data_IF_142561325066
#
_entry.id   IF_142561325066
#
_cell.length_a   1.000
_cell.length_b   1.000
_cell.length_c   1.000
_cell.angle_alpha   90.00
_cell.angle_beta   90.00
_cell.angle_gamma   90.00
#
_symmetry.space_group_name_H-M   'P 1'
#
loop_
_entity.id
_entity.type
_entity.pdbx_description
1 polymer ?
#
# COMPACT_ATOMS: atom_id res chain seq x y z
N UNK A 1 96.04 -20.10 -11.18
CA UNK A 1 95.47 -20.92 -10.52
C UNK A 1 93.93 -20.77 -10.00
N UNK A 2 93.12 -21.50 -10.96
CA UNK A 2 91.44 -21.26 -10.55
C UNK A 2 90.92 -20.09 -9.35
N UNK A 3 89.90 -19.37 -10.74
CA UNK A 3 88.98 -19.73 -10.95
C UNK A 3 87.39 -19.54 -9.80
N UNK A 4 86.23 -18.56 -9.39
CA UNK A 4 85.01 -18.23 -10.07
C UNK A 4 84.41 -17.14 -9.62
N UNK A 5 83.22 -16.47 -10.50
CA UNK A 5 83.48 -15.39 -10.14
C UNK A 5 81.64 -15.67 -9.26
N UNK A 6 81.12 -14.54 -8.54
CA UNK A 6 79.73 -14.34 -8.28
C UNK A 6 79.46 -13.01 -8.30
N UNK A 7 78.46 -12.19 -9.51
CA UNK A 7 77.80 -11.44 -9.44
C UNK A 7 76.05 -11.52 -9.22
N UNK A 8 75.23 -10.47 -9.25
CA UNK A 8 74.33 -9.96 -8.07
C UNK A 8 73.09 -10.59 -8.44
N UNK A 9 72.42 -10.60 -6.73
CA UNK A 9 70.99 -10.61 -6.63
C UNK A 9 70.32 -9.49 -6.35
N UNK A 10 69.12 -9.56 -7.88
CA UNK A 10 68.38 -8.82 -8.02
C UNK A 10 66.87 -9.27 -7.48
N UNK A 11 66.22 -7.93 -7.14
CA UNK A 11 65.23 -8.19 -6.51
C UNK A 11 64.05 -8.60 -7.44
N UNK A 12 63.37 -9.49 -7.22
CA UNK A 12 62.18 -9.74 -7.84
C UNK A 12 60.35 -9.05 -7.20
N UNK A 13 59.88 -8.04 -7.90
CA UNK A 13 58.67 -8.13 -7.50
C UNK A 13 57.90 -8.86 -8.07
N UNK A 14 56.56 -9.23 -6.51
CA UNK A 14 55.46 -10.46 -6.68
C UNK A 14 54.30 -9.65 -7.35
N UNK A 15 53.98 -9.81 -8.17
CA UNK A 15 52.47 -9.57 -9.12
C UNK A 15 52.15 -10.29 -8.23
N UNK A 16 50.37 -9.85 -7.69
CA UNK A 16 49.58 -10.56 -7.49
C UNK A 16 48.49 -10.44 -8.73
N UNK A 17 47.88 -11.56 -8.83
CA UNK A 17 46.79 -11.34 -10.52
C UNK A 17 45.55 -11.20 -9.25
N UNK A 18 44.83 -10.06 -9.05
CA UNK A 18 43.56 -9.75 -8.96
C UNK A 18 41.95 -10.42 -10.12
N UNK A 19 41.90 -11.87 -9.92
CA UNK A 19 41.15 -11.93 -11.30
C UNK A 19 39.79 -11.49 -11.12
N UNK A 20 39.33 -10.36 -11.75
CA UNK A 20 38.10 -9.42 -11.90
C UNK A 20 37.25 -10.45 -12.51
N UNK A 21 36.44 -11.31 -11.78
CA UNK A 21 35.10 -11.56 -11.85
C UNK A 21 33.72 -10.42 -12.12
N UNK A 22 33.57 -10.03 -13.34
CA UNK A 22 32.47 -8.97 -13.55
C UNK A 22 31.11 -9.88 -13.28
N UNK A 23 30.52 -9.84 -11.88
CA UNK A 23 29.25 -10.57 -11.64
C UNK A 23 28.51 -9.44 -12.45
N UNK A 24 28.04 -9.47 -13.80
CA UNK A 24 27.26 -8.84 -14.30
C UNK A 24 25.71 -9.27 -13.50
N UNK A 25 25.49 -8.61 -12.47
CA UNK A 25 24.16 -8.75 -11.68
C UNK A 25 22.86 -7.63 -12.47
N UNK A 26 22.94 -8.45 -13.40
CA UNK A 26 21.57 -7.58 -13.97
C UNK A 26 20.61 -7.65 -13.10
N UNK A 27 20.23 -6.59 -11.84
CA UNK A 27 19.14 -6.58 -11.55
C UNK A 27 18.51 -5.75 -12.60
N UNK A 28 17.69 -6.19 -13.68
CA UNK A 28 16.77 -5.23 -14.01
C UNK A 28 16.16 -4.87 -13.10
N UNK A 29 15.48 -3.75 -12.62
CA UNK A 29 14.68 -3.46 -12.06
C UNK A 29 13.90 -3.09 -12.89
N UNK A 30 12.56 -4.23 -12.54
CA UNK A 30 11.47 -4.07 -13.24
C UNK A 30 10.43 -2.95 -12.66
N UNK A 31 11.16 -1.93 -13.68
CA UNK A 31 9.93 -0.70 -13.25
C UNK A 31 8.96 -1.28 -13.37
N UNK A 32 8.34 -1.83 -12.64
CA UNK A 32 6.39 -2.22 -12.96
C UNK A 32 5.96 -0.58 -13.96
N UNK A 33 5.28 -1.23 -14.95
CA UNK A 33 5.14 -0.43 -16.55
C UNK A 33 3.80 0.28 -15.71
N UNK A 34 3.66 0.55 -14.38
CA UNK A 34 2.60 1.18 -14.02
C UNK A 34 2.89 3.46 -13.76
N UNK A 35 2.11 4.02 -14.08
CA UNK A 35 2.81 5.51 -13.91
C UNK A 35 1.24 6.00 -13.65
N UNK A 36 1.47 7.32 -13.32
CA UNK A 36 0.22 8.06 -12.56
C UNK A 36 0.33 9.43 -13.41
N UNK A 37 -0.99 9.53 -13.88
CA UNK A 37 -1.49 10.61 -14.25
C UNK A 37 -2.48 11.86 -13.42
N UNK A 38 -1.71 12.87 -13.12
CA UNK A 38 -2.47 14.06 -11.99
C UNK A 38 -3.52 14.60 -12.85
N UNK A 39 -4.98 15.09 -11.94
CA UNK A 39 -5.51 16.35 -12.53
C UNK A 39 -5.86 17.36 -11.79
N UNK A 40 -5.50 18.16 -11.46
CA UNK A 40 -6.00 19.24 -10.61
C UNK A 40 -4.74 19.18 -9.36
N UNK A 41 -4.88 20.35 -8.60
CA UNK A 41 -3.63 20.60 -7.49
C UNK A 41 -3.89 19.39 -6.54
N UNK A 42 -2.60 18.90 -5.88
CA UNK A 42 -3.00 18.05 -4.50
C UNK A 42 -3.34 19.04 -3.38
N UNK A 43 -4.03 18.48 -2.37
CA UNK A 43 -5.37 19.27 -1.61
C UNK A 43 -6.44 19.92 -2.15
N UNK A 44 -7.08 20.17 -3.06
CA UNK A 44 -8.04 20.37 -3.91
C UNK A 44 -9.13 19.36 -4.08
N UNK A 45 -10.30 19.90 -4.27
CA UNK A 45 -11.44 19.29 -4.64
C UNK A 45 -10.96 18.44 -6.17
N UNK A 46 -10.79 18.87 -6.74
CA UNK A 46 -10.70 18.91 -8.48
C UNK A 46 -9.35 17.06 -8.66
N UNK A 47 -8.71 17.12 -7.51
CA UNK A 47 -7.22 16.48 -7.48
C UNK A 47 -7.88 14.83 -7.36
N UNK A 48 -7.52 14.57 -9.06
CA UNK A 48 -7.46 12.82 -9.09
C UNK A 48 -5.94 12.14 -9.60
N UNK A 49 -5.60 11.71 -9.04
CA UNK A 49 -4.52 10.37 -9.30
C UNK A 49 -5.02 9.60 -10.02
N UNK A 50 -4.88 9.10 -11.58
CA UNK A 50 -5.42 7.85 -12.53
C UNK A 50 -4.17 7.26 -12.48
N UNK A 51 -4.11 5.75 -11.92
CA UNK A 51 -2.91 4.87 -12.42
C UNK A 51 -3.39 4.56 -14.52
N UNK A 52 -2.17 4.25 -14.62
CA UNK A 52 -1.45 4.16 -16.07
C UNK A 52 -0.75 3.33 -16.25
N UNK A 53 -1.53 1.95 -16.66
CA UNK A 53 -0.40 1.07 -18.03
C UNK A 53 -0.28 1.40 -19.13
N UNK A 54 1.65 1.54 -19.43
CA UNK A 54 1.97 1.84 -20.87
C UNK A 54 1.11 3.49 -21.24
N UNK A 55 1.05 3.93 -20.52
CA UNK A 55 0.44 5.59 -20.70
C UNK A 55 -1.09 5.51 -20.97
N UNK A 56 -1.78 4.74 -20.40
CA UNK A 56 -3.33 3.89 -20.78
C UNK A 56 -3.68 3.87 -18.95
N UNK A 57 -4.88 5.01 -18.90
CA UNK A 57 -5.35 5.14 -17.79
C UNK A 57 -6.13 3.89 -17.42
N UNK A 58 -6.27 3.14 -16.04
CA UNK A 58 -6.98 1.80 -15.86
C UNK A 58 -7.31 2.14 -14.51
N UNK A 59 -8.53 1.06 -13.85
CA UNK A 59 -8.50 1.34 -12.85
C UNK A 59 -7.79 0.74 -11.91
N UNK A 60 -7.56 1.27 -11.01
CA UNK A 60 -6.40 0.68 -9.36
C UNK A 60 -7.51 -0.52 -8.65
N UNK A 61 -8.55 -0.22 -8.82
CA UNK A 61 -9.15 -1.41 -7.84
C UNK A 61 -9.50 -2.50 -8.66
N UNK A 62 -9.82 -2.47 -10.81
CA UNK A 62 -10.23 -3.70 -10.77
C UNK A 62 -8.78 -4.51 -12.09
N UNK A 63 -7.95 -3.54 -12.60
CA UNK A 63 -7.29 -3.65 -13.43
C UNK A 63 -6.47 -4.20 -13.24
N UNK A 64 -5.75 -3.72 -12.42
CA UNK A 64 -4.12 -4.26 -11.49
C UNK A 64 -4.00 -5.41 -10.83
N UNK A 65 -3.53 -6.72 -11.31
CA UNK A 65 -3.66 -8.16 -10.77
C UNK A 65 -3.07 -7.53 -9.27
N UNK A 66 -4.11 -8.68 -8.24
CA UNK A 66 -3.63 -8.74 -6.79
C UNK A 66 -2.35 -9.60 -6.92
N UNK A 67 -2.26 -10.16 -7.90
CA UNK A 67 -0.39 -10.71 -7.58
C UNK A 67 0.83 -10.67 -8.39
N UNK A 68 1.78 -10.39 -8.07
CA UNK A 68 2.40 -9.82 -8.65
C UNK A 68 3.41 -10.79 -9.52
N UNK A 69 3.38 -11.69 -8.89
CA UNK A 69 4.07 -13.32 -9.86
C UNK A 69 3.22 -14.61 -10.02
N UNK A 70 3.72 -15.40 -10.57
CA UNK A 70 2.88 -16.82 -10.61
C UNK A 70 2.90 -17.87 -9.70
N UNK A 71 3.83 -17.15 -8.57
CA UNK A 71 3.75 -18.46 -7.39
C UNK A 71 2.71 -17.46 -6.39
N UNK A 72 2.39 -16.54 -6.73
CA UNK A 72 1.24 -15.76 -5.81
C UNK A 72 1.46 -15.58 -4.39
N UNK A 73 2.95 -15.14 -3.90
CA UNK A 73 3.67 -15.00 -3.20
C UNK A 73 4.07 -13.42 -2.87
N UNK A 74 4.14 -12.58 -3.64
CA UNK A 74 3.82 -11.15 -3.80
C UNK A 74 3.05 -10.66 -4.49
N UNK A 75 2.26 -9.51 -3.94
CA UNK A 75 1.18 -8.63 -4.16
C UNK A 75 1.62 -7.31 -4.66
N UNK A 76 0.61 -6.98 -5.41
CA UNK A 76 0.64 -5.19 -5.97
C UNK A 76 -0.71 -4.78 -4.97
N UNK A 77 0.27 -3.55 -4.82
CA UNK A 77 -0.04 -2.65 -3.49
C UNK A 77 -0.32 -1.58 -4.76
N UNK A 78 -1.43 -0.79 -3.86
CA UNK A 78 -1.91 0.56 -4.57
C UNK A 78 -1.75 1.55 -3.57
N UNK A 79 -0.64 2.40 -3.33
CA UNK A 79 -0.43 3.41 -2.37
C UNK A 79 -1.43 4.55 -2.43
N UNK A 80 -2.33 4.57 -1.55
CA UNK A 80 -2.98 5.63 -1.48
C UNK A 80 -2.66 7.30 -0.41
N UNK A 81 -1.80 6.74 0.85
CA UNK A 81 -1.75 7.78 1.47
C UNK A 81 -0.15 7.67 1.92
N UNK A 82 1.08 8.43 1.29
CA UNK A 82 2.29 8.58 1.73
C UNK A 82 2.61 8.53 3.89
N UNK A 83 3.54 7.98 3.77
CA UNK A 83 3.79 7.90 5.38
C UNK A 83 4.12 9.59 5.97
N UNK A 84 3.73 9.75 6.99
CA UNK A 84 3.59 11.08 7.54
C UNK A 84 3.12 12.01 6.91
N UNK A 85 1.91 11.78 6.08
CA UNK A 85 1.12 13.11 5.45
C UNK A 85 -0.64 12.22 6.16
N UNK A 86 -1.47 13.73 5.70
CA UNK A 86 -2.96 13.90 6.50
C UNK A 86 -4.00 13.57 5.55
N UNK A 87 -3.71 14.00 4.64
CA UNK A 87 -4.35 14.04 2.89
C UNK A 87 -5.46 12.46 3.14
N UNK A 88 -6.26 12.52 3.46
CA UNK A 88 -7.30 11.11 3.24
C UNK A 88 -7.36 11.11 1.70
N UNK A 89 -6.57 10.38 1.66
CA UNK A 89 -6.88 9.67 -0.40
C UNK A 89 -6.93 8.41 -0.02
N UNK A 90 -8.19 7.84 -1.22
CA UNK A 90 -8.43 6.79 -1.20
C UNK A 90 -8.98 6.63 -2.61
N UNK A 91 -8.56 5.15 -3.13
CA UNK A 91 -9.40 4.60 -4.44
C UNK A 91 -10.92 4.81 -4.38
N UNK A 92 -11.40 5.81 -5.20
CA UNK A 92 -12.39 6.53 -5.55
C UNK A 92 -13.63 4.81 -6.13
N UNK A 93 -14.74 4.59 -5.35
CA UNK A 93 -15.60 3.65 -5.98
C UNK A 93 -16.57 3.90 -7.00
N UNK A 94 -17.06 5.16 -6.35
CA UNK A 94 -18.16 5.72 -7.45
C UNK A 94 -17.71 5.98 -8.97
N UNK A 95 -16.27 6.81 -8.53
CA UNK A 95 -15.82 7.36 -10.44
C UNK A 95 -15.14 6.46 -11.10
N UNK A 96 -15.62 6.59 -12.49
CA UNK A 96 -15.07 5.78 -13.48
C UNK A 96 -13.52 5.65 -13.45
N UNK A 97 -12.95 4.11 -13.78
CA UNK A 97 -11.88 3.82 -13.51
C UNK A 97 -11.21 3.95 -12.02
N UNK A 98 -11.75 4.38 -10.85
CA UNK A 98 -11.35 4.47 -9.41
C UNK A 98 -10.46 5.62 -9.56
N UNK A 99 -9.91 6.49 -10.01
CA UNK A 99 -8.64 7.29 -9.33
C UNK A 99 -8.69 7.77 -8.04
N UNK A 100 -7.57 7.72 -7.60
CA UNK A 100 -7.32 7.88 -6.18
C UNK A 100 -7.79 9.14 -6.12
N UNK A 101 -8.83 9.97 -4.93
CA UNK A 101 -9.02 11.27 -4.79
C UNK A 101 -8.66 11.37 -3.08
N UNK A 102 -8.92 12.46 -2.74
CA UNK A 102 -9.27 13.02 -1.30
C UNK A 102 -10.59 12.98 -0.61
N UNK A 103 -10.90 12.43 0.20
CA UNK A 103 -12.17 11.88 0.85
C UNK A 103 -12.90 13.90 1.00
N UNK A 104 -14.25 13.89 1.41
CA UNK A 104 -14.71 14.84 1.51
C UNK A 104 -15.66 14.49 2.32
N UNK A 105 -15.13 15.55 3.43
CA UNK A 105 -16.40 15.51 4.89
C UNK A 105 -16.71 16.80 5.08
N UNK A 106 -18.35 16.91 4.81
CA UNK A 106 -19.14 17.49 5.04
C UNK A 106 -19.00 19.24 4.08
N UNK A 107 -18.41 18.39 3.07
CA UNK A 107 -17.95 19.33 2.15
C UNK A 107 -16.52 19.84 1.91
N UNK A 108 -16.07 19.25 2.58
CA UNK A 108 -14.17 20.09 2.97
C UNK A 108 -13.56 18.74 3.30
N UNK A 109 -12.17 18.69 2.43
CA UNK A 109 -11.54 17.78 2.10
C UNK A 109 -11.03 17.09 3.69
N UNK A 110 -10.79 16.01 3.58
CA UNK A 110 -10.62 15.33 4.92
C UNK A 110 -9.30 15.29 5.19
N UNK A 111 -8.52 15.47 6.56
CA UNK A 111 -7.08 15.23 7.14
C UNK A 111 -7.57 14.77 8.23
N UNK A 112 -6.66 13.76 7.86
CA UNK A 112 -6.54 12.48 9.36
C UNK A 112 -5.31 14.01 10.34
N UNK A 113 -5.87 13.73 11.60
CA UNK A 113 -5.30 14.63 12.77
C UNK A 113 -3.93 13.93 13.07
N UNK A 114 -3.11 14.78 13.86
CA UNK A 114 -1.95 14.13 14.31
C UNK A 114 -2.02 13.95 15.79
N UNK A 115 -2.31 12.85 16.11
CA UNK A 115 -2.62 12.17 17.70
C UNK A 115 -1.23 11.62 17.78
N UNK A 116 -0.95 12.41 18.99
CA UNK A 116 0.69 12.15 19.81
C UNK A 116 0.33 10.91 19.91
N UNK A 117 1.89 9.96 19.67
CA UNK A 117 3.65 10.94 19.29
C UNK A 117 3.05 10.61 17.63
N UNK A 118 2.02 10.47 16.77
CA UNK A 118 2.00 9.70 15.64
C UNK A 118 1.83 11.05 15.10
N UNK A 119 2.52 11.42 13.92
CA UNK A 119 2.64 12.20 12.84
C UNK A 119 2.02 11.73 11.42
N UNK A 120 0.17 12.62 11.14
CA UNK A 120 -0.38 11.57 10.43
C UNK A 120 -0.39 10.25 9.85
N UNK A 121 -0.27 9.57 8.66
CA UNK A 121 -0.21 8.38 8.96
C UNK A 121 1.08 7.61 9.21
N UNK A 122 1.16 6.56 9.72
CA UNK A 122 2.89 6.11 10.51
C UNK A 122 3.07 4.92 9.39
N UNK A 123 2.18 4.92 8.28
CA UNK A 123 2.68 3.84 7.67
C UNK A 123 2.39 4.53 6.21
N UNK A 124 3.30 3.59 4.73
CA UNK A 124 2.75 3.77 3.59
C UNK A 124 1.26 2.94 3.48
N UNK A 125 0.07 3.94 3.38
CA UNK A 125 -1.17 3.19 3.22
C UNK A 125 -1.90 3.27 2.15
N UNK A 126 -2.76 2.35 2.00
CA UNK A 126 -3.43 2.11 0.78
C UNK A 126 -3.91 1.00 0.85
N UNK A 127 -4.27 -0.03 -0.63
CA UNK A 127 -4.94 -1.27 -0.76
C UNK A 127 -4.26 -1.58 -1.51
N UNK A 128 -4.93 -3.51 -1.34
CA UNK A 128 -4.61 -4.36 -2.70
C UNK A 128 -6.02 -4.31 -3.52
N UNK A 129 -5.68 -4.02 -5.10
CA UNK A 129 -6.33 -4.32 -6.10
C UNK A 129 -7.34 -5.49 -6.17
N UNK A 130 -8.18 -5.82 -6.92
CA UNK A 130 -8.93 -7.25 -7.02
C UNK A 130 -9.07 -7.74 -5.55
N UNK A 131 -9.41 -6.81 -4.36
CA UNK A 131 -10.06 -7.41 -3.31
C UNK A 131 -11.63 -6.41 -2.73
N UNK A 132 -12.04 -7.44 -2.06
CA UNK A 132 -12.81 -6.44 -1.46
C UNK A 132 -13.70 -6.79 -0.07
N UNK A 133 -13.70 -6.09 0.56
CA UNK A 133 -14.53 -6.44 1.90
C UNK A 133 -16.07 -6.51 1.88
N UNK A 134 -16.65 -7.37 1.87
CA UNK A 134 -18.10 -7.79 1.23
C UNK A 134 -19.16 -7.07 2.39
N UNK A 135 -19.68 -5.86 2.26
CA UNK A 135 -20.41 -5.54 3.12
C UNK A 135 -22.19 -6.19 3.14
N UNK A 136 -22.29 -7.11 2.77
CA UNK A 136 -23.94 -8.13 2.41
C UNK A 136 -23.25 -9.37 3.15
N UNK A 137 -22.27 -9.19 3.84
CA UNK A 137 -22.30 -10.82 4.75
C UNK A 137 -21.32 -10.35 6.52
N UNK A 138 -21.82 -10.66 7.11
CA UNK A 138 -21.37 -10.75 8.23
C UNK A 138 -20.02 -11.72 8.57
N UNK A 139 -18.70 -11.31 8.25
CA UNK A 139 -17.75 -11.70 8.98
C UNK A 139 -17.47 -12.56 10.16
N UNK A 140 -17.47 -13.86 9.96
CA UNK A 140 -17.16 -14.48 11.03
C UNK A 140 -16.64 -14.19 12.55
N UNK A 141 -15.39 -13.87 11.94
CA UNK A 141 -14.49 -13.23 13.20
C UNK A 141 -14.61 -12.01 13.71
N UNK A 142 -15.03 -11.31 13.30
CA UNK A 142 -15.25 -10.26 13.85
C UNK A 142 -17.13 -9.86 14.13
N UNK A 143 -17.97 -10.61 13.48
CA UNK A 143 -19.38 -10.02 13.64
C UNK A 143 -19.64 -8.95 13.23
N UNK A 144 -19.40 -8.47 12.36
CA UNK A 144 -19.33 -7.45 11.37
C UNK A 144 -19.27 -7.40 9.79
N UNK A 145 -20.12 -7.03 9.03
CA UNK A 145 -20.21 -6.66 7.80
C UNK A 145 -18.84 -6.12 7.17
N UNK A 146 -18.46 -5.81 5.93
CA UNK A 146 -17.57 -5.42 5.59
C UNK A 146 -17.55 -4.10 5.33
N UNK A 147 -16.38 -3.31 5.15
CA UNK A 147 -16.83 -1.83 5.01
C UNK A 147 -17.04 -1.10 3.59
N UNK A 148 -16.80 -2.02 2.68
CA UNK A 148 -17.51 -2.13 0.92
C UNK A 148 -16.01 -1.53 0.27
N UNK A 149 -15.02 -1.74 1.26
CA UNK A 149 -13.65 -1.03 0.74
C UNK A 149 -12.84 -1.95 0.12
N UNK A 150 -11.56 -1.94 -0.74
CA UNK A 150 -10.37 -3.32 -1.45
C UNK A 150 -9.95 -3.03 0.64
N UNK A 151 -9.33 -4.25 0.20
CA UNK A 151 -8.42 -4.89 1.47
C UNK A 151 -7.54 -3.81 1.90
N UNK A 152 -7.24 -3.05 3.46
CA UNK A 152 -6.36 -2.12 3.20
C UNK A 152 -4.84 -2.55 3.88
N UNK A 153 -3.64 -2.12 3.00
CA UNK A 153 -2.54 -2.26 3.34
C UNK A 153 -1.38 -1.01 4.40
N UNK A 154 -0.87 -1.82 5.16
CA UNK A 154 0.02 -0.63 5.70
C UNK A 154 1.42 -1.61 5.67
N UNK A 155 2.03 -1.08 4.61
CA UNK A 155 3.54 -1.37 4.09
C UNK A 155 4.53 -0.15 5.17
N UNK A 156 4.97 -1.20 5.60
CA UNK A 156 6.08 -0.60 6.84
C UNK A 156 7.90 -0.67 6.33
N UNK A 157 8.17 -0.17 4.92
CA UNK A 157 9.25 -0.05 4.45
C UNK A 157 9.63 1.13 4.81
N UNK A 158 11.19 1.43 4.74
CA UNK A 158 11.77 2.83 5.19
C UNK A 158 11.79 3.51 4.17
N UNK A 159 11.74 3.36 2.48
CA UNK A 159 10.89 4.31 1.90
C UNK A 159 9.90 5.15 1.94
N UNK A 160 9.31 6.83 2.21
CA UNK A 160 8.16 6.93 1.99
C UNK A 160 7.78 7.14 0.51
N UNK A 161 6.75 6.85 -0.02
CA UNK A 161 5.80 6.23 -1.23
C UNK A 161 5.28 7.46 -1.66
N UNK A 162 4.40 7.28 -2.75
CA UNK A 162 3.90 8.60 -3.53
C UNK A 162 2.37 8.14 -4.34
N UNK A 163 1.25 9.01 -3.85
CA UNK A 163 0.29 8.46 -4.01
C UNK A 163 0.17 7.56 -5.90
N UNK A 164 -0.80 6.63 -5.61
CA UNK A 164 -0.70 6.00 -7.26
C UNK A 164 0.32 5.12 -7.19
N UNK A 165 1.18 4.98 -6.06
CA UNK A 165 2.87 4.04 -6.48
C UNK A 165 1.89 2.67 -6.90
N UNK A 166 2.45 1.87 -7.35
CA UNK A 166 2.10 0.10 -7.89
C UNK A 166 3.49 -0.64 -7.69
N UNK A 167 3.38 -0.92 -5.72
CA UNK A 167 4.33 -1.57 -5.20
C UNK A 167 4.41 -2.85 -5.08
N UNK A 168 5.46 -3.71 -5.47
CA UNK A 168 5.41 -4.95 -4.90
C UNK A 168 5.68 -5.53 -3.31
N UNK A 169 5.28 -5.94 -2.65
CA UNK A 169 4.90 -5.83 -1.14
C UNK A 169 4.78 -7.59 -1.30
N UNK A 170 5.37 -8.00 -0.02
CA UNK A 170 4.86 -9.39 0.43
C UNK A 170 4.23 -9.11 1.94
N UNK A 171 3.31 -9.60 2.38
CA UNK A 171 2.60 -10.26 3.85
C UNK A 171 3.35 -10.41 4.59
N UNK A 172 2.72 -10.09 5.54
CA UNK A 172 3.85 -10.29 7.20
C UNK A 172 2.78 -10.87 8.56
N UNK A 173 1.19 -10.47 8.16
CA UNK A 173 0.24 -10.35 9.05
C UNK A 173 -0.85 -9.30 9.01
N UNK A 174 -1.92 -9.76 9.60
CA UNK A 174 -3.10 -8.98 9.37
C UNK A 174 -3.52 -8.77 10.83
N UNK A 175 -4.45 -7.37 11.01
CA UNK A 175 -5.08 -7.46 12.00
C UNK A 175 -6.34 -6.50 11.59
N UNK A 176 -7.23 -7.03 12.98
CA UNK A 176 -8.87 -7.23 12.81
C UNK A 176 -9.67 -5.48 13.57
N UNK A 177 -9.55 -4.56 12.65
CA UNK A 177 -10.01 -3.76 13.42
C UNK A 177 -11.62 -3.62 13.05
N UNK A 178 -12.38 -3.08 14.34
CA UNK A 178 -13.80 -3.03 13.54
C UNK A 178 -13.90 -1.27 14.01
N UNK A 179 -13.75 -0.95 13.11
CA UNK A 179 -13.79 0.56 12.51
C UNK A 179 -15.76 0.87 12.25
N UNK A 180 -16.00 2.26 13.42
CA UNK A 180 -17.27 2.19 13.58
C UNK A 180 -18.50 1.15 13.08
N UNK A 181 -17.92 -0.25 13.56
CA UNK A 181 -18.64 -1.22 13.71
C UNK A 181 -18.85 -2.12 12.11
N UNK A 182 -17.79 -1.88 11.67
CA UNK A 182 -17.45 -2.80 10.27
C UNK A 182 -16.04 -3.65 10.54
N UNK A 183 -16.07 -4.44 9.28
CA UNK A 183 -15.06 -5.50 9.48
C UNK A 183 -13.87 -4.42 8.49
N UNK A 184 -12.94 -4.02 9.30
CA UNK A 184 -11.92 -3.26 8.48
C UNK A 184 -10.46 -4.20 8.79
N UNK A 185 -9.90 -4.93 7.60
CA UNK A 185 -8.83 -5.76 7.90
C UNK A 185 -7.71 -4.87 7.56
N UNK A 186 -6.33 -4.52 8.18
CA UNK A 186 -5.30 -4.31 8.33
C UNK A 186 -4.25 -5.07 7.43
N UNK A 187 -3.89 -4.98 6.67
CA UNK A 187 -2.54 -5.92 6.28
C UNK A 187 -1.51 -5.85 6.90
N UNK A 188 -0.40 -5.93 7.07
CA UNK A 188 0.95 -5.38 7.09
C UNK A 188 1.30 -6.16 6.15
N UNK A 189 2.62 -5.27 5.97
CA UNK A 189 3.40 -5.58 4.60
C UNK A 189 4.52 -4.97 4.30
N UNK A 190 5.44 -5.36 3.57
CA UNK A 190 6.72 -4.88 3.38
C UNK A 190 7.32 -4.62 1.95
N UNK A 191 7.62 -3.89 0.98
CA UNK A 191 8.17 -3.95 -0.34
C UNK A 191 9.09 -4.74 -0.27
N UNK A 192 9.19 -5.23 -1.55
CA UNK A 192 10.12 -6.39 -1.41
C UNK A 192 11.63 -6.01 -2.49
N UNK A 193 11.75 -5.14 -2.12
CA UNK A 193 13.16 -4.07 -2.58
C UNK A 193 13.96 -3.58 -1.24
N UNK A 194 12.61 -3.40 0.21
CA UNK A 194 13.29 -2.85 1.41
C UNK A 194 14.31 -3.93 1.50
N UNK A 195 15.45 -3.58 2.18
CA UNK A 195 16.72 -3.95 2.44
C UNK A 195 16.33 -5.24 3.83
N UNK A 196 15.23 -4.82 4.65
CA UNK A 196 15.27 -5.70 5.50
C UNK A 196 13.63 -6.70 5.11
N UNK A 197 13.31 -6.48 3.92
CA UNK A 197 12.72 -7.69 3.62
C UNK A 197 12.63 -8.50 4.04
N UNK A 198 14.87 -9.49 3.24
CA UNK A 198 15.04 -10.60 3.02
C UNK A 198 14.53 -11.40 4.33
N UNK A 199 14.79 -10.51 5.65
CA UNK A 199 14.81 -10.70 7.55
C UNK A 199 13.35 -10.78 7.64
N UNK A 200 12.24 -10.47 7.31
CA UNK A 200 10.98 -10.20 7.49
C UNK A 200 10.24 -11.29 6.71
N UNK A 201 9.74 -12.52 7.30
CA UNK A 201 8.85 -13.64 6.63
C UNK A 201 7.34 -13.74 7.37
N UNK A 202 7.57 -13.34 8.55
CA UNK A 202 5.97 -13.37 8.79
C UNK A 202 6.20 -12.23 10.47
N UNK A 203 5.05 -12.53 11.11
CA UNK A 203 4.65 -11.15 11.56
C UNK A 203 5.46 -11.05 12.94
N UNK A 204 6.53 -12.48 13.56
CA UNK A 204 7.04 -12.09 14.63
C UNK A 204 8.35 -11.24 14.44
N UNK A 205 9.13 -11.51 12.71
CA UNK A 205 10.07 -10.73 12.72
C UNK A 205 9.56 -8.82 12.68
N UNK A 206 8.47 -8.51 12.33
CA UNK A 206 7.91 -7.24 12.38
C UNK A 206 8.44 -6.36 13.82
N UNK A 207 7.95 -7.18 15.07
CA UNK A 207 8.70 -6.94 16.38
C UNK A 207 10.10 -7.12 16.71
N UNK A 208 11.11 -8.02 16.37
CA UNK A 208 12.09 -8.19 16.24
C UNK A 208 12.96 -7.06 15.68
N UNK A 209 12.51 -6.90 14.56
CA UNK A 209 13.50 -5.57 13.40
C UNK A 209 12.75 -4.00 13.75
N UNK A 210 11.11 -4.03 14.05
CA UNK A 210 10.86 -2.74 14.18
C UNK A 210 9.94 -2.67 16.02
N UNK A 211 10.61 -2.94 16.85
CA UNK A 211 9.99 -3.07 18.05
C UNK A 211 8.89 -1.94 17.83
N UNK A 212 7.86 -2.22 18.51
CA UNK A 212 6.84 -1.46 19.21
C UNK A 212 6.32 -1.08 18.04
N UNK A 213 6.59 -1.14 16.95
CA UNK A 213 5.62 -0.99 15.58
C UNK A 213 4.11 -1.58 15.48
N UNK A 214 3.90 -2.46 16.20
CA UNK A 214 2.42 -3.20 16.04
C UNK A 214 1.82 -2.82 17.19
N UNK A 215 2.45 -2.33 18.41
CA UNK A 215 1.76 -1.59 19.26
C UNK A 215 1.13 -0.64 18.86
N UNK A 216 2.13 0.68 18.23
CA UNK A 216 1.55 1.88 17.85
C UNK A 216 1.08 1.59 16.56
N UNK A 217 0.77 0.91 16.28
CA UNK A 217 -0.20 0.66 14.85
C UNK A 217 -1.91 0.44 15.58
N UNK A 218 -1.67 -0.75 16.36
CA UNK A 218 -3.06 -0.74 17.55
C UNK A 218 -3.44 0.51 17.82
N UNK A 219 -2.57 0.95 18.49
CA UNK A 219 -3.39 2.54 19.21
C UNK A 219 -3.44 3.62 17.86
N UNK A 220 -2.61 3.73 17.09
CA UNK A 220 -3.14 4.69 15.79
C UNK A 220 -4.84 4.51 15.14
N UNK A 221 -4.71 3.13 15.19
CA UNK A 221 -5.99 3.35 14.17
C UNK A 221 -7.55 2.86 15.55
N UNK A 222 -7.03 3.12 16.74
CA UNK A 222 -7.57 3.18 17.82
C UNK A 222 -8.11 4.62 17.82
N UNK A 223 -7.43 5.26 18.33
CA UNK A 223 -7.58 6.65 18.04
C UNK A 223 -7.62 7.91 17.10
N UNK A 224 -7.30 7.25 16.17
CA UNK A 224 -7.13 8.29 14.41
C UNK A 224 -7.88 9.12 14.61
N UNK A 225 -9.53 8.61 14.70
CA UNK A 225 -10.86 9.64 14.87
C UNK A 225 -11.29 10.02 15.95
N UNK A 226 -10.74 9.71 16.77
CA UNK A 226 -11.12 10.71 18.00
C UNK A 226 -11.04 12.48 17.77
N UNK A 227 -9.99 12.80 17.40
CA UNK A 227 -9.86 14.30 17.06
C UNK A 227 -11.51 14.88 16.04
N UNK A 228 -11.96 13.99 15.57
CA UNK A 228 -13.08 13.90 14.58
C UNK A 228 -14.36 14.02 15.66
N UNK A 229 -13.91 13.92 16.93
CA UNK A 229 -15.34 13.18 17.89
C UNK A 229 -15.96 11.60 17.34
N UNK A 230 -15.17 10.91 17.01
CA UNK A 230 -15.63 9.75 16.98
C UNK A 230 -15.25 8.68 18.11
N UNK A 231 -16.27 7.73 18.20
CA UNK A 231 -15.43 7.06 19.52
C UNK A 231 -14.18 6.44 19.16
N UNK A 232 -13.59 5.99 20.14
CA UNK A 232 -12.55 4.85 20.01
C UNK A 232 -12.68 3.36 19.10
N UNK A 233 -12.03 3.26 18.35
CA UNK A 233 -11.58 1.83 17.67
C UNK A 233 -11.65 0.85 18.37
N UNK A 234 -12.04 -0.60 18.18
CA UNK A 234 -11.69 -1.78 18.34
C UNK A 234 -11.22 -2.74 17.66
N UNK A 235 -10.53 -4.07 18.21
CA UNK A 235 -9.90 -4.75 17.29
C UNK A 235 -10.24 -6.19 18.26
N UNK A 236 -10.61 -6.81 17.23
CA UNK A 236 -11.49 -8.54 17.38
C UNK A 236 -9.71 -8.84 17.94
N UNK A 237 -9.66 -10.34 18.42
CA UNK A 237 -8.54 -11.01 19.10
C UNK A 237 -7.41 -9.87 19.91
N UNK A 238 -8.60 -9.08 20.64
CA UNK A 238 -7.57 -8.14 21.41
C UNK A 238 -6.36 -7.26 21.00
N UNK A 239 -6.59 -6.75 19.61
CA UNK A 239 -5.44 -6.79 18.81
C UNK A 239 -4.72 -7.30 18.68
N UNK A 240 -4.25 -8.42 18.47
CA UNK A 240 -3.39 -9.77 18.07
C UNK A 240 -2.97 -9.30 16.43
N UNK A 241 -2.12 -8.83 15.73
CA UNK A 241 -1.53 -8.94 14.66
C UNK A 241 -1.61 -10.61 14.14
N UNK A 242 -2.71 -11.48 13.80
CA UNK A 242 -2.27 -12.36 13.31
C UNK A 242 -1.17 -12.86 12.16
N UNK A 243 -0.76 -13.68 11.98
CA UNK A 243 0.36 -14.27 11.22
C UNK A 243 0.33 -13.83 9.82
N UNK A 244 1.17 -14.62 8.80
CA UNK A 244 1.20 -14.47 7.68
C UNK A 244 0.13 -15.14 7.05
N UNK A 245 -0.12 -16.67 7.43
CA UNK A 245 -0.74 -17.60 7.08
C UNK A 245 -2.34 -17.49 6.91
N UNK A 246 -2.82 -17.11 8.15
CA UNK A 246 -4.18 -16.16 8.18
C UNK A 246 -4.28 -14.79 7.31
N UNK A 247 -3.54 -13.83 7.67
CA UNK A 247 -3.71 -12.94 6.53
C UNK A 247 -3.63 -13.31 5.23
N UNK A 248 -2.92 -14.14 4.43
CA UNK A 248 -3.04 -14.73 3.25
C UNK A 248 -4.30 -15.79 3.10
N UNK A 249 -5.01 -15.64 4.28
CA UNK A 249 -6.63 -16.71 3.81
C UNK A 249 -7.62 -15.38 3.76
N UNK A 250 -7.36 -14.20 4.82
CA UNK A 250 -8.26 -12.81 4.32
C UNK A 250 -7.91 -12.30 2.84
N UNK A 251 -6.89 -12.51 2.47
CA UNK A 251 -6.72 -11.93 1.42
C UNK A 251 -7.14 -12.49 0.29
N UNK A 252 -7.31 -13.90 0.38
CA UNK A 252 -8.17 -14.68 -0.56
C UNK A 252 -9.03 -14.75 -0.33
N UNK A 253 -9.94 -14.89 0.85
CA UNK A 253 -11.56 -14.27 0.80
C UNK A 253 -12.21 -13.24 0.34
N UNK A 254 -11.07 -11.72 0.61
CA UNK A 254 -11.67 -11.02 -0.10
C UNK A 254 -11.27 -10.54 -1.58
N UNK A 255 -10.60 -11.53 -2.32
CA UNK A 255 -10.25 -11.55 -3.51
C UNK A 255 -11.78 -12.49 -4.33
N UNK A 256 -12.40 -13.57 -2.94
CA UNK A 256 -12.87 -14.31 -3.85
C UNK A 256 -14.35 -13.39 -3.70
N UNK A 257 -14.43 -12.67 -2.92
CA UNK A 257 -15.58 -11.30 -2.96
C UNK A 257 -15.62 -10.71 -4.00
N UNK A 258 -14.51 -9.83 -3.95
CA UNK A 258 -14.45 -9.27 -5.38
C UNK A 258 -14.50 -9.34 -6.81
N UNK A 259 -14.35 -10.82 -7.10
CA UNK A 259 -14.32 -12.02 -8.25
C UNK A 259 -16.18 -11.90 -8.29
N UNK A 260 -16.62 -12.22 -7.20
CA UNK A 260 -18.22 -12.24 -7.39
C UNK A 260 -18.60 -10.35 -7.85
N UNK A 261 -17.84 -9.63 -7.15
CA UNK A 261 -18.59 -8.55 -7.08
C UNK A 261 -18.46 -7.68 -9.27
N UNK A 262 -17.00 -8.19 -9.38
CA UNK A 262 -16.90 -7.74 -11.17
C UNK A 262 -17.25 -8.78 -11.84
N UNK A 263 -17.68 -9.64 -11.32
CA UNK A 263 -18.36 -10.81 -12.30
C UNK A 263 -20.04 -10.42 -11.91
N UNK A 264 -20.78 -9.50 -11.55
CA UNK A 264 -22.04 -9.18 -11.84
C UNK A 264 -22.66 -9.65 -10.77
N UNK A 265 -22.31 -11.03 -9.53
CA UNK A 265 -22.59 -11.68 -8.52
C UNK A 265 -23.55 -11.52 -7.63
N UNK A 266 -23.03 -10.14 -7.43
CA UNK A 266 -23.28 -9.42 -5.64
C UNK A 266 -23.76 -8.02 -6.15
N UNK A 267 -24.66 -7.32 -5.18
CA UNK A 267 -24.56 -6.14 -5.14
C UNK A 267 -23.18 -4.90 -5.17
N UNK A 268 -23.19 -4.45 -5.74
CA UNK A 268 -22.17 -3.10 -6.01
C UNK A 268 -22.01 -2.56 -5.27
N UNK A 269 -23.08 -2.29 -4.51
CA UNK A 269 -23.49 -0.53 -3.74
C UNK A 269 -23.10 0.38 -4.20
N UNK A 270 -23.46 0.79 -5.46
CA UNK A 270 -23.19 1.91 -5.61
C UNK A 270 -21.44 1.65 -6.47
N UNK A 271 -20.47 0.98 -6.28
CA UNK A 271 -19.03 0.67 -6.80
C UNK A 271 -19.23 0.69 -8.63
N UNK A 272 -18.31 1.77 -9.54
CA UNK A 272 -18.29 1.83 -10.72
C UNK A 272 -17.15 0.33 -11.05
N UNK A 273 -17.57 -0.89 -11.47
CA UNK A 273 -17.23 -1.77 -11.93
C UNK A 273 -16.59 -1.28 -13.37
N UNK A 274 -16.59 -0.20 -13.76
CA UNK A 274 -15.83 0.08 -15.44
C UNK A 274 -13.79 -0.04 -15.16
N UNK A 275 -13.77 -0.90 -16.02
CA UNK A 275 -12.52 -1.81 -16.13
C UNK A 275 -11.96 -1.70 -17.84
N UNK A 276 -11.07 -1.72 -18.11
CA UNK A 276 -10.39 -1.51 -19.57
C UNK A 276 -9.32 -2.85 -19.67
N UNK A 277 -9.65 -3.66 -18.53
CA UNK A 277 -8.43 -5.27 -18.92
C UNK A 277 -9.26 -6.56 -18.55
N UNK A 278 -10.64 -6.41 -18.26
CA UNK A 278 -11.37 -7.56 -18.01
C UNK A 278 -12.62 -7.87 -19.12
N UNK A 279 -11.68 -7.81 -20.45
CA UNK A 279 -13.18 -8.49 -21.36
C UNK A 279 -14.08 -9.12 -21.32
N UNK A 280 -14.02 -10.15 -20.39
CA UNK A 280 -15.01 -11.48 -20.05
C UNK A 280 -16.11 -10.60 -19.27
N UNK A 281 -15.83 -9.17 -18.58
CA UNK A 281 -16.80 -8.42 -17.62
C UNK A 281 -17.99 -7.73 -18.02
N UNK A 282 -18.91 -7.16 -17.28
CA UNK A 282 -20.02 -6.88 -18.21
C UNK A 282 -19.70 -5.53 -18.34
N UNK A 283 -19.12 -4.58 -17.56
CA UNK A 283 -18.56 -3.34 -17.61
C UNK A 283 -16.87 -3.17 -18.00
N UNK A 284 -16.58 -3.94 -18.95
CA UNK A 284 -15.25 -3.99 -19.92
C UNK A 284 -15.93 -2.55 -20.77
N UNK A 285 -14.58 -1.68 -20.59
CA UNK A 285 -14.72 -0.65 -21.41
C UNK A 285 -13.23 -0.63 -21.92
N UNK A 286 -13.35 -0.09 -23.29
CA UNK A 286 -12.28 -0.19 -23.93
C UNK A 286 -11.58 1.30 -23.69
N UNK A 287 -10.38 1.05 -23.13
CA UNK A 287 -10.16 2.75 -22.37
C UNK A 287 -9.77 3.78 -23.75
N UNK A 288 -10.00 3.59 -25.10
CA UNK A 288 -10.22 4.62 -26.25
C UNK A 288 -11.52 5.47 -25.94
N UNK A 289 -12.62 4.30 -25.51
CA UNK A 289 -14.08 5.16 -25.23
C UNK A 289 -13.91 6.31 -24.32
N UNK A 290 -12.59 6.30 -23.03
CA UNK A 290 -12.70 7.11 -22.35
C UNK A 290 -12.09 8.31 -21.80
N UNK A 291 -12.86 9.11 -22.31
CA UNK A 291 -12.55 10.61 -21.96
C UNK A 291 -11.43 11.17 -20.56
N UNK A 292 -10.67 10.63 -20.26
CA UNK A 292 -9.47 10.84 -18.96
C UNK A 292 -9.20 11.73 -19.72
N UNK A 293 -9.19 13.22 -19.26
CA UNK A 293 -7.97 14.54 -19.34
C UNK A 293 -6.57 14.08 -19.11
N UNK A 294 -5.79 14.92 -19.91
CA UNK A 294 -4.01 14.71 -19.85
C UNK A 294 -3.99 15.18 -18.72
N UNK A 295 -2.59 15.24 -18.13
CA UNK A 295 -2.08 15.56 -16.28
C UNK A 295 -1.86 17.07 -16.98
N UNK A 296 -2.15 18.08 -15.82
CA UNK A 296 -2.11 19.34 -16.14
C UNK A 296 -0.94 19.79 -14.93
N UNK A 297 -0.20 18.61 -14.26
CA UNK A 297 1.24 18.61 -13.33
C UNK A 297 1.32 20.09 -12.38
N UNK A 298 0.07 20.82 -11.91
CA UNK A 298 0.31 21.65 -10.82
C UNK A 298 0.55 21.23 -9.78
N UNK A 299 1.07 22.50 -9.27
CA UNK A 299 1.93 22.20 -7.58
C UNK A 299 0.70 21.96 -7.00
N UNK A 300 0.82 21.79 -5.27
CA UNK A 300 0.27 21.14 -4.28
C UNK A 300 -0.21 22.55 -3.73
N UNK A 301 -1.65 22.45 -3.32
CA UNK A 301 -2.19 24.23 -2.54
C UNK A 301 -1.90 24.03 -1.45
N UNK A 302 -2.15 25.01 -0.98
CA UNK A 302 -1.64 25.21 0.54
C UNK A 302 -2.95 24.11 1.81
N UNK A 303 -2.28 23.43 2.48
CA UNK A 303 -2.64 22.65 3.36
C UNK A 303 -3.49 23.95 4.55
N UNK A 304 -4.40 23.77 5.03
CA UNK A 304 -4.81 24.69 6.46
C UNK A 304 -3.81 24.39 7.57
N UNK A 305 -3.60 25.38 8.49
CA UNK A 305 -2.60 25.24 9.32
C UNK A 305 -3.28 24.61 10.93
N UNK A 306 -4.16 24.58 10.59
CA UNK A 306 -5.19 23.57 11.69
C UNK A 306 -4.47 21.90 11.58
N UNK A 307 -4.43 21.20 10.55
CA UNK A 307 -3.60 20.26 10.41
C UNK A 307 -2.47 19.86 11.30
N UNK A 308 -1.70 20.49 11.57
CA UNK A 308 -0.67 20.61 12.13
C UNK A 308 -0.54 20.47 13.75
N UNK A 309 -2.11 20.79 13.98
CA UNK A 309 -2.05 20.80 15.62
C UNK A 309 -1.90 18.84 15.88
N UNK A 310 -1.17 18.91 17.16
CA UNK A 310 -1.53 17.81 17.75
C UNK A 310 -2.23 17.83 18.79
N UNK A 311 -2.88 16.24 18.66
CA UNK A 311 -3.86 16.10 19.77
C UNK A 311 -3.19 14.90 20.89
N UNK A 312 -3.39 15.55 22.08
CA UNK A 312 -2.87 14.79 22.79
C UNK A 312 -4.25 13.91 23.77
N UNK A 313 -4.32 12.77 23.19
CA UNK A 313 -6.09 12.38 23.46
C UNK A 313 -5.31 11.02 25.24
N UNK A 314 -6.05 10.97 26.13
CA UNK A 314 -6.07 10.21 27.18
C UNK A 314 -6.41 9.11 27.02
N UNK A 315 -5.49 8.22 27.32
CA UNK A 315 -5.32 6.68 27.36
C UNK A 315 -6.80 6.48 28.12
N UNK A 316 -7.70 5.28 27.37
CA UNK A 316 -8.77 4.73 28.75
C UNK A 316 -8.24 4.16 29.60
N UNK A 317 -8.72 4.70 31.00
CA UNK A 317 -8.42 3.65 32.16
C UNK A 317 -9.10 2.16 31.73
#
# INVERSE_FOLDING_TARGET
MAARTRSPICIANRILQVSSHIRTSSTIAMTSGYTTRTIGAANTLEHRVFIEKDGVPISPFHDIPLFANEQKTVLNMIVEVPRWTNAKLEISKEETLNPIKQDIKKGKLRYVRNCFPHHGYIHNYGALPQTWEDPNVEHPDTHAVGDNDPLDVCEIGWQVSYPGEVKQVKVLGVMALLDEGETDWKIIAIDVRDPLAPKLNDIEDVEKYLPGLLRATNEWFRIYKMPDGKPENHFAFSGECRNKKYAMEVVHETAEAWKKLIEGKTDPKGISLTNTTLAGTSDYTDAAALSIPAADNLGPAPIDSSIDKWFFLAGSN
#
